data_IF_168380237256
#
_entry.id   IF_168380237256
#
_cell.length_a   1.000
_cell.length_b   1.000
_cell.length_c   1.000
_cell.angle_alpha   90.00
_cell.angle_beta   90.00
_cell.angle_gamma   90.00
#
_symmetry.space_group_name_H-M   'P 1'
#
loop_
_entity.id
_entity.type
_entity.pdbx_description
1 polymer ?
#
# COMPACT_ATOMS: atom_id res chain seq x y z
N UNK A 1 0.66 49.51 23.52
CA UNK A 1 0.96 48.48 22.68
C UNK A 1 -0.17 46.92 23.19
N UNK A 2 -0.84 46.83 21.98
CA UNK A 2 -1.81 45.98 22.25
C UNK A 2 -1.07 44.33 21.64
N UNK A 3 -0.63 43.50 22.25
CA UNK A 3 -0.98 42.34 21.62
C UNK A 3 -1.39 41.40 20.78
N UNK A 4 -0.71 40.66 19.30
CA UNK A 4 -1.44 39.94 18.82
C UNK A 4 -2.04 38.93 19.09
N UNK A 5 -3.26 38.00 18.90
CA UNK A 5 -3.70 37.16 19.01
C UNK A 5 -4.87 36.80 18.42
N UNK A 6 -4.88 36.58 17.26
CA UNK A 6 -6.02 35.38 16.82
C UNK A 6 -5.64 34.87 15.45
N UNK A 7 -5.10 33.11 16.62
CA UNK A 7 -5.57 32.59 15.48
C UNK A 7 -6.61 32.31 14.81
N UNK A 8 -7.28 32.42 13.35
CA UNK A 8 -7.72 32.11 12.75
C UNK A 8 -7.64 30.64 12.32
N UNK A 9 -8.26 29.84 13.04
CA UNK A 9 -8.41 28.19 12.65
C UNK A 9 -9.81 28.88 11.52
N UNK A 10 -9.06 28.24 10.52
CA UNK A 10 -9.83 28.37 9.29
C UNK A 10 -10.58 27.29 9.13
N UNK A 11 -12.23 27.01 10.17
CA UNK A 11 -12.64 26.49 9.98
C UNK A 11 -13.23 26.13 8.79
N UNK A 12 -12.86 25.15 8.12
CA UNK A 12 -13.51 24.87 6.77
C UNK A 12 -14.68 24.27 7.17
N UNK A 13 -16.08 24.80 6.66
CA UNK A 13 -16.91 23.99 7.12
C UNK A 13 -17.48 23.13 5.64
N UNK A 14 -16.50 22.25 5.92
CA UNK A 14 -16.94 20.75 5.04
C UNK A 14 -17.95 20.91 5.91
N UNK A 15 -19.05 20.10 4.82
CA UNK A 15 -20.02 19.11 6.09
C UNK A 15 -19.49 18.10 6.80
N UNK A 16 -20.08 18.14 7.96
CA UNK A 16 -19.72 17.07 9.10
C UNK A 16 -20.03 14.98 8.46
N UNK A 17 -21.07 15.22 7.40
CA UNK A 17 -21.22 14.27 6.57
C UNK A 17 -20.30 13.87 5.96
N UNK A 18 -19.79 15.14 4.90
CA UNK A 18 -18.37 14.50 4.13
C UNK A 18 -17.32 13.92 4.78
N UNK A 19 -16.70 14.88 5.84
CA UNK A 19 -15.88 14.24 6.66
C UNK A 19 -15.91 12.72 6.99
N UNK A 20 -17.22 12.32 7.51
CA UNK A 20 -17.35 10.93 7.77
C UNK A 20 -17.24 9.98 7.06
N UNK A 21 -17.74 10.66 5.70
CA UNK A 21 -17.85 9.86 4.35
C UNK A 21 -16.16 9.46 4.16
N UNK A 22 -15.58 10.48 4.32
CA UNK A 22 -14.44 10.40 3.71
C UNK A 22 -13.34 9.95 4.80
N UNK A 23 -13.07 9.69 5.79
CA UNK A 23 -13.28 8.94 7.08
C UNK A 23 -13.06 7.65 6.72
N UNK A 24 -14.45 6.78 6.49
CA UNK A 24 -14.74 5.23 5.93
C UNK A 24 -14.03 5.02 4.82
N UNK A 25 -14.18 6.13 3.72
CA UNK A 25 -13.52 5.32 2.87
C UNK A 25 -11.57 5.36 3.28
N UNK A 26 -11.36 6.30 4.00
CA UNK A 26 -9.79 6.08 4.28
C UNK A 26 -9.70 4.80 4.80
N UNK A 27 -10.40 4.19 5.64
CA UNK A 27 -10.53 3.17 6.47
C UNK A 27 -11.12 1.67 5.42
N UNK A 28 -11.37 2.26 4.76
CA UNK A 28 -11.66 0.60 4.05
C UNK A 28 -10.58 0.33 2.96
N UNK A 29 -10.24 1.76 2.33
CA UNK A 29 -8.82 1.58 1.72
C UNK A 29 -8.11 0.87 2.42
N UNK A 30 -7.29 1.06 3.85
CA UNK A 30 -6.26 0.80 4.46
C UNK A 30 -6.68 -0.51 4.90
N UNK A 31 -7.96 -1.60 4.99
CA UNK A 31 -8.30 -2.89 5.12
C UNK A 31 -8.13 -3.32 3.61
N UNK A 32 -8.37 -2.88 2.70
CA UNK A 32 -8.23 -3.26 1.54
C UNK A 32 -6.57 -3.75 1.72
N UNK A 33 -5.75 -2.76 1.63
CA UNK A 33 -4.46 -2.71 1.63
C UNK A 33 -3.99 -3.78 2.20
N UNK A 34 -4.32 -3.67 3.97
CA UNK A 34 -4.04 -4.96 4.93
C UNK A 34 -4.21 -5.94 4.34
N UNK A 35 -5.19 -6.35 3.71
CA UNK A 35 -5.75 -7.97 3.60
C UNK A 35 -5.28 -8.47 1.95
N UNK A 36 -4.43 -7.24 1.19
CA UNK A 36 -3.47 -7.75 0.42
C UNK A 36 -2.59 -7.82 0.86
N UNK A 37 -1.94 -7.56 2.07
CA UNK A 37 -0.77 -7.94 2.47
C UNK A 37 -0.44 -9.90 3.26
N UNK A 38 -2.08 -10.15 3.49
CA UNK A 38 -1.89 -11.37 3.31
C UNK A 38 -1.37 -12.60 2.52
N UNK A 39 -0.90 -13.61 2.87
CA UNK A 39 -0.62 -14.63 1.80
C UNK A 39 -1.27 -15.54 1.81
N UNK A 40 -1.55 -16.00 0.49
CA UNK A 40 -2.25 -17.20 0.26
C UNK A 40 -1.40 -18.60 0.02
N UNK A 41 -2.00 -19.25 0.37
CA UNK A 41 -1.62 -20.85 0.38
C UNK A 41 -2.46 -22.01 -0.63
N UNK A 42 -1.91 -22.59 -1.07
CA UNK A 42 -2.20 -23.66 -1.48
C UNK A 42 -2.95 -24.88 -0.63
N UNK A 43 -4.01 -25.99 -1.43
CA UNK A 43 -4.33 -26.97 -0.43
C UNK A 43 -3.16 -28.23 0.19
N UNK A 44 -3.28 -28.20 1.67
CA UNK A 44 -2.59 -28.82 2.31
C UNK A 44 -1.91 -30.35 1.12
N UNK A 45 -0.45 -31.02 1.29
CA UNK A 45 -0.27 -32.41 0.70
C UNK A 45 0.25 -32.95 2.08
N UNK A 46 -0.04 -34.61 2.30
CA UNK A 46 0.67 -34.89 3.35
C UNK A 46 1.27 -35.96 2.38
N UNK A 47 2.71 -35.99 2.97
CA UNK A 47 3.81 -36.89 2.45
C UNK A 47 3.59 -38.20 2.71
N UNK A 48 4.34 -39.43 2.33
CA UNK A 48 4.34 -40.63 3.03
C UNK A 48 4.99 -40.58 4.27
N UNK A 49 5.35 -39.90 4.55
CA UNK A 49 6.16 -39.99 5.95
C UNK A 49 5.61 -39.28 6.84
N UNK A 50 4.14 -38.83 6.54
CA UNK A 50 3.45 -38.07 7.65
C UNK A 50 3.62 -36.61 7.55
N UNK A 51 4.67 -35.83 6.98
CA UNK A 51 4.89 -34.41 7.08
C UNK A 51 3.84 -33.60 6.17
N UNK A 52 3.58 -32.15 6.46
CA UNK A 52 2.48 -31.83 5.37
C UNK A 52 2.94 -30.25 4.99
N UNK A 53 3.60 -30.47 3.70
CA UNK A 53 3.47 -29.40 2.74
C UNK A 53 2.49 -28.32 2.78
N UNK A 54 2.78 -27.00 2.92
CA UNK A 54 1.75 -25.66 2.48
C UNK A 54 2.55 -25.11 1.67
N UNK A 55 2.32 -24.84 0.49
CA UNK A 55 2.93 -24.08 -0.61
C UNK A 55 2.11 -22.23 -0.68
N UNK A 56 3.08 -21.45 -0.66
CA UNK A 56 2.47 -20.28 -0.89
C UNK A 56 1.69 -20.15 -2.24
N UNK A 57 0.88 -19.62 -2.68
CA UNK A 57 0.33 -18.87 -4.09
C UNK A 57 1.08 -17.96 -4.33
N UNK A 58 2.14 -17.91 -5.68
CA UNK A 58 2.48 -16.72 -6.45
C UNK A 58 1.87 -15.56 -6.52
N UNK A 59 2.44 -14.61 -5.87
CA UNK A 59 1.76 -13.18 -6.48
C UNK A 59 1.73 -12.77 -7.94
N UNK A 60 0.67 -12.65 -8.43
CA UNK A 60 0.44 -11.54 -9.68
C UNK A 60 1.21 -10.38 -9.03
N UNK A 61 2.49 -10.29 -9.97
CA UNK A 61 3.05 -8.85 -10.14
C UNK A 61 4.20 -8.88 -9.04
N UNK A 62 5.43 -9.36 -8.94
CA UNK A 62 6.73 -8.16 -9.07
C UNK A 62 7.46 -8.85 -9.99
N UNK A 63 7.32 -7.46 -11.41
CA UNK A 63 7.37 -7.54 -12.55
C UNK A 63 9.26 -7.06 -11.64
N UNK A 64 10.57 -7.48 -12.38
CA UNK A 64 11.69 -7.39 -11.80
C UNK A 64 11.57 -5.63 -12.51
N UNK A 65 12.29 -4.46 -11.78
CA UNK A 65 12.38 -3.53 -12.45
C UNK A 65 13.45 -3.35 -13.51
N UNK A 66 13.19 -3.29 -14.92
CA UNK A 66 13.70 -2.95 -16.05
C UNK A 66 15.24 -2.43 -15.88
N UNK A 67 16.06 -3.52 -15.79
CA UNK A 67 17.82 -2.95 -15.71
C UNK A 67 18.04 -1.29 -16.67
N UNK A 68 18.58 -0.14 -15.86
CA UNK A 68 18.51 0.59 -16.53
C UNK A 68 19.90 0.70 -17.11
N UNK A 69 19.88 -0.31 -18.44
CA UNK A 69 21.18 -0.10 -19.77
C UNK A 69 21.72 1.45 -19.29
N UNK A 70 22.92 1.41 -18.83
CA UNK A 70 23.66 3.04 -18.38
C UNK A 70 24.59 2.67 -19.56
N UNK A 71 24.01 2.58 -21.07
CA UNK A 71 25.06 2.48 -22.15
C UNK A 71 25.71 3.96 -21.96
N UNK A 72 26.51 4.48 -21.32
CA UNK A 72 27.84 5.32 -21.02
C UNK A 72 27.79 5.92 -22.79
N UNK A 73 27.56 7.13 -23.24
CA UNK A 73 28.08 7.80 -24.39
C UNK A 73 29.12 8.05 -24.61
N UNK A 74 30.02 7.21 -25.17
CA UNK A 74 31.37 6.81 -25.51
C UNK A 74 31.62 7.60 -27.10
N UNK A 75 30.69 8.51 -27.03
CA UNK A 75 31.00 9.33 -28.82
C UNK A 75 30.98 10.54 -28.92
N UNK A 76 32.46 11.23 -28.21
CA UNK A 76 32.45 12.49 -28.44
C UNK A 76 33.56 12.55 -29.55
N UNK A 77 34.07 12.30 -30.19
CA UNK A 77 35.23 12.54 -31.29
C UNK A 77 34.97 13.49 -32.46
#
# INVERSE_FOLDING_TARGET
MPIPAFAQSQGNDKDPREMIEGAVEMMIQALELMLNTIPQYEPPEVLENGDIIIRRKPRKQEQPPPEKDTTVDRDKT
#
